data_IF_002957297941
#
_entry.id   IF_002957297941
#
_cell.length_a   1.000
_cell.length_b   1.000
_cell.length_c   1.000
_cell.angle_alpha   90.00
_cell.angle_beta   90.00
_cell.angle_gamma   90.00
#
_symmetry.space_group_name_H-M   'P 1'
#
loop_
_entity.id
_entity.type
_entity.pdbx_description
1 polymer ?
#
# COMPACT_ATOMS: atom_id res chain seq x y z
N UNK A 1 14.84 17.72 4.02
CA UNK A 1 14.41 16.32 3.70
C UNK A 1 15.38 15.35 3.00
N UNK A 2 15.78 14.20 3.07
CA UNK A 2 16.81 13.48 2.36
C UNK A 2 16.41 12.54 1.89
N UNK A 3 16.54 12.37 0.02
CA UNK A 3 15.56 11.90 -0.83
C UNK A 3 16.61 10.67 -1.18
N UNK A 4 16.58 9.37 -1.33
CA UNK A 4 17.28 8.35 -1.42
C UNK A 4 16.89 7.23 -2.30
N UNK A 5 17.73 6.92 -3.50
CA UNK A 5 16.92 5.63 -4.00
C UNK A 5 17.81 4.62 -3.84
N UNK A 6 17.14 3.47 -3.95
CA UNK A 6 17.91 1.96 -3.39
C UNK A 6 17.17 0.85 -4.10
N UNK A 7 18.16 0.20 -5.02
CA UNK A 7 17.97 -0.59 -5.63
C UNK A 7 17.64 -1.86 -4.37
N UNK A 8 16.33 -2.83 -4.54
CA UNK A 8 16.60 -3.93 -3.43
C UNK A 8 16.67 -4.98 -4.45
N UNK A 9 16.20 -5.51 -6.06
CA UNK A 9 16.66 -6.45 -6.36
C UNK A 9 18.04 -6.00 -7.70
N UNK A 10 19.17 -6.88 -7.36
CA UNK A 10 20.57 -6.38 -8.11
C UNK A 10 20.08 -7.39 -9.76
N UNK A 11 19.07 -8.37 -9.96
CA UNK A 11 18.95 -8.60 -10.94
C UNK A 11 17.35 -8.21 -11.59
N UNK A 12 17.00 -7.01 -10.73
CA UNK A 12 15.94 -6.49 -11.81
C UNK A 12 16.50 -5.15 -11.12
N UNK A 13 16.93 -4.03 -12.32
CA UNK A 13 16.35 -2.42 -11.89
C UNK A 13 15.50 -1.62 -11.52
N UNK A 14 14.32 -2.23 -12.02
CA UNK A 14 12.93 -2.16 -11.62
C UNK A 14 12.65 -1.62 -9.99
N UNK A 15 12.92 -2.64 -9.21
CA UNK A 15 12.53 -2.73 -8.03
C UNK A 15 13.62 -1.96 -7.43
N UNK A 16 13.01 -0.51 -6.81
CA UNK A 16 13.46 0.70 -6.07
C UNK A 16 12.58 1.00 -4.93
N UNK A 17 13.59 1.31 -4.00
CA UNK A 17 12.69 1.92 -2.94
C UNK A 17 13.46 3.22 -2.41
N UNK A 18 12.41 4.48 -2.52
CA UNK A 18 12.69 5.79 -2.72
C UNK A 18 12.37 6.08 -1.45
N UNK A 19 13.47 6.69 -0.86
CA UNK A 19 12.74 7.11 1.03
C UNK A 19 13.16 8.21 0.80
N UNK A 20 12.02 8.99 1.70
CA UNK A 20 11.63 10.92 1.55
C UNK A 20 11.98 10.37 3.58
N UNK A 21 13.30 11.11 3.73
CA UNK A 21 13.91 11.09 5.08
C UNK A 21 13.55 12.32 5.75
N UNK A 22 12.97 12.79 6.13
CA UNK A 22 12.71 14.19 7.57
C UNK A 22 13.79 14.19 7.91
N UNK A 23 14.53 16.10 7.57
CA UNK A 23 15.87 16.21 8.76
C UNK A 23 14.66 16.43 9.64
N UNK A 24 16.06 16.49 11.02
CA UNK A 24 16.10 17.24 12.49
C UNK A 24 16.54 17.76 12.75
N UNK A 25 16.30 18.35 13.87
CA UNK A 25 17.06 19.66 14.35
C UNK A 25 16.57 19.54 15.82
N UNK A 26 17.16 20.52 16.70
CA UNK A 26 16.55 20.71 17.95
C UNK A 26 15.47 21.49 18.30
N UNK A 27 14.84 22.17 17.01
CA UNK A 27 13.78 22.88 17.26
C UNK A 27 12.38 21.69 16.41
N UNK A 28 12.69 20.56 16.22
CA UNK A 28 11.82 19.47 15.85
C UNK A 28 11.81 18.68 16.73
N UNK A 29 11.87 17.30 16.51
CA UNK A 29 11.30 16.25 17.35
C UNK A 29 12.87 15.75 18.19
N UNK A 30 14.22 16.58 17.42
CA UNK A 30 15.39 16.35 18.41
C UNK A 30 15.97 14.90 18.84
N UNK A 31 16.03 13.91 17.58
CA UNK A 31 16.65 12.77 17.56
C UNK A 31 15.99 11.82 18.07
N UNK A 32 14.40 12.11 18.07
CA UNK A 32 13.35 11.47 18.40
C UNK A 32 12.82 10.37 17.44
N UNK A 33 13.05 8.90 17.28
CA UNK A 33 12.51 8.48 16.20
C UNK A 33 10.98 8.50 15.50
N UNK A 34 10.74 8.59 14.28
CA UNK A 34 9.62 9.12 13.69
C UNK A 34 8.96 7.36 13.25
N UNK A 35 7.56 7.59 12.75
CA UNK A 35 6.78 6.49 12.29
C UNK A 35 7.10 6.65 10.82
N UNK A 36 7.12 5.67 9.79
CA UNK A 36 6.98 4.99 8.64
C UNK A 36 6.30 4.47 7.71
N UNK A 37 5.83 4.82 6.71
CA UNK A 37 5.00 4.33 5.95
C UNK A 37 6.07 3.72 4.29
N UNK A 38 5.69 2.81 4.42
CA UNK A 38 5.86 1.59 2.64
C UNK A 38 4.70 2.10 2.11
N UNK A 39 4.72 2.46 0.71
CA UNK A 39 3.66 2.98 -0.16
C UNK A 39 4.10 2.22 -1.85
N UNK A 40 3.07 1.00 -1.44
CA UNK A 40 3.11 0.55 -2.96
C UNK A 40 1.88 0.89 -3.76
N UNK A 41 2.56 1.61 -5.11
CA UNK A 41 1.73 2.41 -6.23
C UNK A 41 0.57 1.23 -6.31
N UNK A 42 0.20 1.32 -7.26
CA UNK A 42 -1.11 0.30 -8.23
C UNK A 42 -0.59 0.60 -9.33
N UNK A 43 -1.66 -0.10 -10.45
CA UNK A 43 -0.75 -0.40 -12.11
C UNK A 43 -1.22 -1.49 -12.77
N UNK A 44 -2.30 -2.21 -11.77
CA UNK A 44 -2.77 -3.54 -12.24
C UNK A 44 -1.99 -4.54 -12.83
N UNK A 45 -0.62 -4.29 -11.56
CA UNK A 45 0.43 -5.49 -11.93
C UNK A 45 0.45 -5.13 -13.13
N UNK A 46 0.54 -4.37 -14.24
CA UNK A 46 1.76 -3.69 -15.22
C UNK A 46 2.78 -2.69 -14.99
N UNK A 47 2.24 -1.65 -14.07
CA UNK A 47 3.57 -0.74 -13.95
C UNK A 47 3.02 -0.49 -11.81
N UNK A 48 3.96 0.34 -11.86
CA UNK A 48 3.50 1.35 -10.52
C UNK A 48 3.46 2.69 -10.72
N UNK A 49 2.00 2.87 -10.90
CA UNK A 49 1.77 4.35 -10.85
C UNK A 49 2.42 5.50 -10.20
N UNK A 50 2.74 7.00 -10.90
CA UNK A 50 3.47 7.82 -10.41
C UNK A 50 2.45 9.07 -9.70
N UNK A 51 0.82 8.65 -9.84
CA UNK A 51 -0.63 9.23 -8.98
C UNK A 51 -0.39 9.24 -7.85
N UNK A 52 -0.10 7.72 -7.67
CA UNK A 52 -0.23 7.15 -6.07
C UNK A 52 1.50 6.82 -5.36
N UNK A 53 2.55 7.19 -5.88
CA UNK A 53 3.63 7.77 -5.38
C UNK A 53 3.89 8.59 -4.75
N UNK A 54 4.81 9.43 -5.47
CA UNK A 54 5.62 10.99 -4.67
C UNK A 54 4.14 11.90 -4.19
N UNK A 55 3.50 11.92 -4.69
CA UNK A 55 2.52 13.18 -3.94
C UNK A 55 1.41 12.30 -2.94
N UNK A 56 1.47 10.96 -3.11
CA UNK A 56 1.16 10.15 -1.61
C UNK A 56 2.53 10.18 -0.40
N UNK A 57 3.46 10.19 -0.53
CA UNK A 57 4.78 10.07 -0.15
C UNK A 57 4.78 11.73 0.69
N UNK A 58 4.45 12.50 0.05
CA UNK A 58 5.28 14.25 0.30
C UNK A 58 3.70 14.38 1.44
N UNK A 59 2.23 13.44 0.85
CA UNK A 59 1.45 13.79 2.22
C UNK A 59 1.41 13.23 3.45
N UNK A 60 2.40 12.14 3.52
CA UNK A 60 2.69 11.67 4.67
C UNK A 60 3.73 11.83 5.41
N UNK A 61 4.63 12.56 4.73
CA UNK A 61 5.72 13.64 5.14
C UNK A 61 5.17 14.47 5.61
N UNK A 62 4.23 15.12 5.09
CA UNK A 62 3.71 16.52 5.49
C UNK A 62 3.40 15.94 6.81
N UNK A 63 2.67 14.56 7.67
CA UNK A 63 2.45 14.47 8.76
C UNK A 63 3.84 13.90 9.88
N UNK A 64 4.46 14.39 9.64
CA UNK A 64 5.97 14.12 10.16
C UNK A 64 6.60 12.46 9.92
N UNK A 65 6.03 11.99 8.93
CA UNK A 65 6.38 10.65 9.00
C UNK A 65 7.51 9.98 7.65
N UNK A 66 8.60 9.50 8.36
CA UNK A 66 8.97 8.92 7.17
C UNK A 66 8.21 8.47 6.19
N UNK A 67 8.56 8.80 4.60
CA UNK A 67 8.20 8.19 3.50
C UNK A 67 8.68 6.98 2.86
N UNK A 68 8.37 5.42 2.23
CA UNK A 68 9.29 5.25 1.42
C UNK A 68 8.27 4.27 -0.17
N UNK A 69 8.68 4.80 -1.20
CA UNK A 69 8.07 4.63 -2.08
C UNK A 69 8.84 3.30 -2.47
N UNK A 70 7.77 1.79 -2.62
CA UNK A 70 8.37 0.92 -3.24
C UNK A 70 7.62 0.26 -4.69
N UNK A 71 8.79 1.01 -5.82
CA UNK A 71 8.17 0.52 -7.25
C UNK A 71 8.87 -1.12 -6.85
N UNK A 72 7.79 -2.00 -7.26
CA UNK A 72 8.06 -3.64 -7.10
C UNK A 72 7.63 -4.21 -9.02
N UNK A 73 8.45 -5.27 -8.78
CA UNK A 73 8.27 -5.84 -9.91
C UNK A 73 6.86 -5.75 -10.78
N UNK A 74 6.85 -5.74 -11.88
CA UNK A 74 5.63 -5.29 -12.66
C UNK A 74 5.65 -6.02 -13.97
N UNK A 75 4.23 -6.37 -14.75
CA UNK A 75 4.70 -6.63 -16.27
C UNK A 75 5.64 -6.34 -17.26
N UNK A 76 5.31 -5.03 -17.13
CA UNK A 76 6.04 -3.93 -18.30
C UNK A 76 7.81 -3.80 -17.92
N UNK A 77 8.40 -3.86 -18.98
CA UNK A 77 10.04 -3.98 -18.18
C UNK A 77 10.31 -2.65 -18.02
N UNK A 78 9.90 -1.06 -18.22
CA UNK A 78 9.73 0.20 -18.17
C UNK A 78 8.37 1.11 -18.29
N UNK A 79 8.13 2.38 -17.36
CA UNK A 79 6.99 2.79 -17.69
C UNK A 79 5.07 2.45 -17.54
N UNK A 80 4.88 2.90 -17.97
CA UNK A 80 3.29 3.12 -17.61
C UNK A 80 2.13 2.83 -18.34
N UNK A 81 2.68 2.49 -19.89
CA UNK A 81 1.90 2.10 -20.57
C UNK A 81 1.44 0.72 -20.25
N UNK A 82 -0.15 0.57 -21.15
CA UNK A 82 -0.82 -0.11 -21.07
C UNK A 82 0.03 -1.64 -21.67
N UNK A 83 -0.19 -2.79 -21.95
CA UNK A 83 0.50 -3.50 -23.00
C UNK A 83 -0.95 -3.66 -23.55
N UNK A 84 -1.14 -4.19 -25.28
CA UNK A 84 -1.48 -4.20 -26.29
C UNK A 84 -2.75 -5.35 -25.98
N UNK A 85 -4.02 -4.86 -25.14
CA UNK A 85 -4.68 -5.85 -24.72
C UNK A 85 -5.97 -6.43 -25.89
N UNK A 86 -5.50 -5.88 -27.35
CA UNK A 86 -5.89 -6.54 -28.09
C UNK A 86 -5.75 -8.16 -28.88
N UNK A 87 -4.27 -8.38 -28.21
CA UNK A 87 -3.56 -9.75 -27.93
C UNK A 87 -3.63 -10.33 -26.91
N UNK A 88 -3.16 -11.40 -26.99
CA UNK A 88 -2.73 -12.61 -25.61
C UNK A 88 -1.45 -11.75 -25.16
N UNK A 89 -1.27 -11.94 -23.70
CA UNK A 89 -0.28 -11.30 -23.60
C UNK A 89 0.86 -12.77 -23.03
N UNK A 90 2.59 -11.79 -23.65
CA UNK A 90 3.78 -13.19 -23.65
C UNK A 90 3.66 -13.23 -22.32
N UNK A 91 3.96 -14.49 -21.62
CA UNK A 91 4.59 -14.59 -20.48
C UNK A 91 5.32 -14.35 -19.78
N UNK A 92 5.37 -13.74 -18.63
CA UNK A 92 7.05 -13.26 -18.20
C UNK A 92 6.97 -14.19 -16.86
N UNK A 93 7.32 -15.40 -16.93
CA UNK A 93 7.61 -16.24 -15.26
C UNK A 93 8.41 -15.19 -14.26
N UNK A 94 9.41 -14.56 -14.91
CA UNK A 94 10.34 -14.02 -13.65
C UNK A 94 9.68 -12.77 -13.44
N UNK A 95 8.63 -12.38 -13.35
CA UNK A 95 7.50 -11.09 -13.09
C UNK A 95 6.48 -11.78 -12.32
N UNK A 96 5.85 -13.07 -12.11
CA UNK A 96 4.44 -13.47 -11.34
C UNK A 96 5.06 -13.46 -9.21
N UNK A 97 3.77 -13.58 -9.13
CA UNK A 97 3.60 -14.05 -7.69
C UNK A 97 4.47 -15.39 -7.36
N UNK A 98 4.90 -15.11 -6.35
CA UNK A 98 5.10 -14.40 -5.12
C UNK A 98 6.39 -12.85 -5.32
N UNK A 99 7.01 -12.69 -6.45
CA UNK A 99 8.09 -11.88 -6.76
C UNK A 99 7.45 -10.67 -5.61
N UNK A 100 6.29 -9.88 -5.76
CA UNK A 100 6.30 -8.41 -5.70
C UNK A 100 6.16 -8.39 -4.06
N UNK A 101 5.21 -9.77 -3.16
CA UNK A 101 5.35 -9.59 -1.76
C UNK A 101 6.31 -9.70 -1.29
N UNK A 102 7.05 -10.60 -1.92
CA UNK A 102 8.37 -10.95 -1.44
C UNK A 102 9.22 -9.78 -1.39
N UNK A 103 9.78 -8.81 -2.20
CA UNK A 103 10.00 -7.18 -2.77
C UNK A 103 9.45 -6.41 -1.48
N UNK A 104 8.34 -6.42 -1.40
CA UNK A 104 7.24 -5.86 -0.07
C UNK A 104 8.24 -6.03 1.12
N UNK A 105 8.18 -7.49 1.54
CA UNK A 105 9.11 -8.07 2.73
C UNK A 105 10.32 -7.55 2.93
N UNK A 106 10.83 -7.30 1.72
CA UNK A 106 12.29 -6.71 1.90
C UNK A 106 12.74 -5.69 2.28
N UNK A 107 11.56 -4.65 1.36
CA UNK A 107 11.44 -3.44 1.66
C UNK A 107 11.36 -2.94 2.94
N UNK A 108 11.01 -3.53 3.93
CA UNK A 108 10.02 -3.69 5.11
C UNK A 108 11.37 -4.14 6.17
N UNK A 109 12.22 -5.21 5.58
CA UNK A 109 13.23 -5.57 6.41
C UNK A 109 14.19 -4.33 6.27
N UNK A 110 14.54 -3.67 5.34
CA UNK A 110 15.58 -2.90 4.50
C UNK A 110 15.40 -1.54 5.31
N UNK A 111 14.19 -1.11 5.66
CA UNK A 111 13.94 0.04 6.40
C UNK A 111 13.97 0.28 7.48
N UNK A 112 13.67 -1.35 8.18
CA UNK A 112 13.53 -1.45 9.82
C UNK A 112 15.32 -2.04 10.03
N UNK A 113 16.17 -2.24 9.28
CA UNK A 113 17.44 -2.53 9.70
C UNK A 113 18.18 -0.86 9.36
N UNK A 114 17.70 -0.06 8.86
CA UNK A 114 18.48 1.45 8.74
C UNK A 114 17.43 1.95 9.85
N UNK A 115 16.84 1.97 10.80
CA UNK A 115 16.03 2.47 11.46
C UNK A 115 17.05 3.57 12.51
N UNK A 116 17.94 3.11 13.40
CA UNK A 116 18.75 3.89 13.93
C UNK A 116 19.41 4.95 12.90
N UNK A 117 20.11 4.45 12.07
CA UNK A 117 20.29 5.94 10.49
C UNK A 117 19.33 6.88 10.40
N UNK A 118 18.42 6.62 10.29
CA UNK A 118 17.08 6.95 9.82
C UNK A 118 16.29 7.86 10.74
N UNK A 119 16.49 7.98 11.91
CA UNK A 119 15.97 8.19 13.40
C UNK A 119 14.51 7.66 12.85
N UNK A 120 14.01 6.39 12.76
CA UNK A 120 13.15 5.55 12.47
C UNK A 120 12.45 5.26 14.04
N UNK A 121 11.39 5.10 14.05
CA UNK A 121 10.72 3.64 15.05
C UNK A 121 10.63 2.39 14.27
N UNK A 122 11.02 1.33 14.38
CA UNK A 122 11.04 0.37 13.62
C UNK A 122 9.38 -0.91 14.09
N UNK A 123 8.90 -0.28 15.39
CA UNK A 123 7.70 -0.79 15.78
C UNK A 123 6.52 0.20 15.03
N UNK A 124 6.90 1.71 14.01
CA UNK A 124 5.45 2.16 14.12
C UNK A 124 6.02 2.73 12.49
N UNK A 125 6.23 1.12 11.34
CA UNK A 125 6.27 1.39 9.79
C UNK A 125 4.95 0.55 9.42
N UNK A 126 4.39 1.47 8.81
CA UNK A 126 3.15 1.18 8.29
C UNK A 126 3.13 0.65 6.62
N UNK A 127 2.18 0.03 5.95
CA UNK A 127 2.30 -0.18 4.51
C UNK A 127 1.02 0.45 4.33
N UNK A 128 0.83 1.21 3.07
CA UNK A 128 0.27 1.82 2.63
C UNK A 128 -0.14 1.37 0.89
N UNK A 129 -1.11 0.85 0.39
CA UNK A 129 -1.29 0.39 -0.83
C UNK A 129 -2.82 0.48 -2.05
N UNK A 130 -1.92 1.39 -3.05
CA UNK A 130 -3.56 1.25 -3.75
C UNK A 130 -4.22 0.50 -5.17
N UNK A 131 -4.97 0.18 -5.03
CA UNK A 131 -5.53 -0.81 -6.55
C UNK A 131 -4.85 -1.83 -6.23
N UNK A 132 -4.13 -2.54 -7.79
CA UNK A 132 -2.85 -3.52 -7.40
C UNK A 132 -1.63 -3.87 -6.37
N UNK A 133 -1.56 -2.37 -5.85
CA UNK A 133 -0.47 -1.96 -4.88
C UNK A 133 -1.43 -2.63 -3.73
N UNK A 134 -2.67 -2.42 -3.45
CA UNK A 134 -3.09 -2.21 -2.08
C UNK A 134 -3.65 -3.76 -2.26
N UNK A 135 -3.52 -4.07 -3.07
CA UNK A 135 -3.88 -5.78 -3.01
C UNK A 135 -2.53 -6.83 -3.07
N UNK A 136 -1.15 -6.06 -3.27
CA UNK A 136 0.79 -6.00 -2.43
C UNK A 136 0.46 -6.09 -0.97
N UNK A 137 -0.11 -4.82 -0.68
CA UNK A 137 0.50 -4.29 0.70
C UNK A 137 -1.01 -5.67 1.71
N UNK A 138 -2.05 -5.46 1.01
CA UNK A 138 -3.14 -6.40 1.59
C UNK A 138 -2.87 -8.13 1.93
N UNK A 139 -2.01 -8.80 1.11
CA UNK A 139 -1.36 -9.91 0.56
C UNK A 139 -0.35 -9.95 1.99
N UNK A 140 0.39 -9.09 1.56
CA UNK A 140 1.89 -9.06 2.86
C UNK A 140 0.89 -8.91 4.23
N UNK A 141 0.32 -7.89 4.25
CA UNK A 141 -0.27 -7.81 5.66
C UNK A 141 -0.76 -9.08 6.29
N UNK A 142 -1.36 -10.32 5.47
CA UNK A 142 -1.84 -11.39 6.17
C UNK A 142 -1.59 -12.33 5.65
N UNK A 143 -0.10 -12.39 5.28
CA UNK A 143 0.82 -13.19 5.33
C UNK A 143 2.16 -13.76 6.08
N UNK A 144 2.49 -12.07 5.99
CA UNK A 144 3.59 -11.64 6.47
C UNK A 144 4.25 -12.71 7.66
N UNK A 145 3.66 -13.74 8.65
CA UNK A 145 4.08 -15.03 9.24
C UNK A 145 3.79 -15.86 9.08
N UNK A 146 3.56 -15.77 7.46
CA UNK A 146 3.42 -17.53 7.16
C UNK A 146 4.40 -17.81 6.52
N UNK A 147 4.86 -19.74 6.61
CA UNK A 147 5.82 -19.94 6.61
C UNK A 147 6.58 -19.75 4.84
N UNK A 148 5.63 -19.51 4.04
CA UNK A 148 6.47 -19.18 2.51
C UNK A 148 7.05 -18.03 2.61
N UNK A 149 6.25 -17.22 2.96
CA UNK A 149 7.44 -15.69 3.56
C UNK A 149 8.48 -15.82 4.32
N UNK A 150 8.25 -16.19 5.50
CA UNK A 150 9.49 -16.34 6.56
C UNK A 150 10.64 -17.40 6.28
N UNK A 151 10.24 -18.56 5.37
CA UNK A 151 11.49 -19.03 4.76
C UNK A 151 12.46 -18.66 3.80
N UNK A 152 11.35 -17.12 3.47
CA UNK A 152 12.57 -16.82 2.20
C UNK A 152 13.47 -15.69 3.13
N UNK A 153 13.17 -14.72 4.40
CA UNK A 153 13.87 -14.15 5.29
C UNK A 153 14.36 -14.66 6.33
N UNK A 154 14.73 -15.69 6.47
CA UNK A 154 14.65 -16.89 7.78
C UNK A 154 15.91 -16.04 9.03
N UNK A 155 16.74 -15.51 8.46
CA UNK A 155 17.63 -14.59 9.47
C UNK A 155 17.16 -13.32 10.02
N UNK A 156 15.88 -12.69 9.47
CA UNK A 156 15.18 -11.68 9.29
C UNK A 156 13.35 -11.18 9.58
N UNK A 157 13.04 -12.53 10.21
CA UNK A 157 11.78 -12.79 10.14
C UNK A 157 10.89 -11.83 11.29
N UNK A 158 11.33 -11.83 12.20
CA UNK A 158 11.04 -10.53 13.07
C UNK A 158 10.93 -9.40 12.80
N UNK A 159 11.76 -8.75 11.69
CA UNK A 159 11.32 -7.59 11.18
C UNK A 159 10.25 -7.74 9.86
N UNK A 160 9.49 -8.50 9.93
CA UNK A 160 8.83 -8.71 8.61
C UNK A 160 6.96 -7.88 8.92
N UNK A 161 6.91 -7.94 10.75
CA UNK A 161 5.91 -7.28 10.89
C UNK A 161 5.42 -6.08 10.72
N UNK A 162 4.46 -5.83 9.73
CA UNK A 162 3.70 -4.31 9.56
C UNK A 162 3.05 -3.51 10.92
N UNK A 163 3.10 -2.55 11.62
CA UNK A 163 2.46 -2.10 12.67
C UNK A 163 1.46 -1.46 12.26
N UNK A 164 0.83 -1.27 10.91
CA UNK A 164 -0.16 -0.81 10.12
C UNK A 164 -0.33 -1.18 8.86
N UNK A 165 -1.88 -1.27 8.46
CA UNK A 165 -1.80 -1.08 6.88
C UNK A 165 -3.08 0.01 6.47
N UNK A 166 -2.90 0.85 5.41
CA UNK A 166 -3.81 1.36 4.74
C UNK A 166 -3.79 1.21 2.86
N UNK A 167 -5.39 0.84 2.93
CA UNK A 167 -5.57 0.35 1.45
C UNK A 167 -6.85 1.23 0.99
N UNK A 168 -5.88 1.65 -0.52
CA UNK A 168 -7.21 2.86 -1.10
C UNK A 168 -7.07 1.93 -2.46
N UNK A 169 -8.84 1.58 -2.32
CA UNK A 169 -9.94 0.66 -3.37
C UNK A 169 -8.97 0.04 -4.04
N UNK A 170 -8.50 -1.23 -2.92
CA UNK A 170 -7.48 -2.25 -2.99
C UNK A 170 -8.92 -3.58 -3.85
N UNK A 171 -7.79 -4.14 -4.69
CA UNK A 171 -8.23 -5.75 -4.98
C UNK A 171 -7.94 -6.79 -3.86
N UNK A 172 -8.57 -7.25 -3.05
CA UNK A 172 -8.75 -8.17 -1.53
C UNK A 172 -9.32 -9.56 -1.86
N UNK A 173 -9.74 -9.63 -3.18
CA UNK A 173 -10.41 -11.49 -3.23
C UNK A 173 -10.53 -11.45 -4.87
N UNK A 174 -9.82 -12.37 -5.29
CA UNK A 174 -8.94 -12.75 -6.61
C UNK A 174 -10.45 -14.22 -6.64
N UNK A 175 -11.00 -14.45 -5.89
CA UNK A 175 -12.12 -15.93 -6.10
C UNK A 175 -13.55 -14.67 -6.51
N UNK A 176 -13.67 -13.59 -5.97
CA UNK A 176 -15.02 -13.17 -6.01
C UNK A 176 -14.36 -12.18 -7.69
N UNK A 177 -13.53 -11.88 -8.01
CA UNK A 177 -13.24 -11.18 -9.04
C UNK A 177 -13.49 -12.03 -10.18
N UNK A 178 -12.83 -13.48 -9.97
CA UNK A 178 -13.27 -14.51 -11.12
C UNK A 178 -14.46 -14.80 -11.42
N UNK A 179 -15.21 -14.90 -10.61
CA UNK A 179 -16.93 -14.45 -10.92
C UNK A 179 -17.51 -13.51 -11.82
N UNK A 180 -16.99 -12.28 -11.32
CA UNK A 180 -17.35 -10.79 -11.52
C UNK A 180 -16.58 -11.16 -13.55
N UNK A 181 -15.57 -11.44 -13.47
CA UNK A 181 -14.72 -10.91 -15.06
C UNK A 181 -15.84 -12.23 -15.56
N UNK A 182 -16.24 -13.51 -15.40
CA UNK A 182 -16.61 -14.17 -16.33
C UNK A 182 -18.36 -13.59 -16.32
N UNK A 183 -19.14 -12.82 -15.68
CA UNK A 183 -19.96 -11.93 -16.02
C UNK A 183 -20.27 -10.92 -16.69
N UNK A 184 -18.68 -10.12 -16.78
CA UNK A 184 -18.57 -9.46 -17.52
C UNK A 184 -18.90 -9.37 -19.28
N UNK A 185 -19.60 -8.35 -19.84
CA UNK A 185 -19.59 -8.01 -21.82
C UNK A 185 -18.16 -8.26 -21.79
N UNK A 186 -18.05 -8.88 -23.55
CA UNK A 186 -16.53 -8.68 -24.02
C UNK A 186 -16.49 -7.62 -23.67
N UNK A 187 -15.41 -6.84 -23.53
CA UNK A 187 -14.63 -5.16 -24.14
C UNK A 187 -13.58 -5.23 -23.01
N UNK A 188 -13.38 -3.60 -23.11
CA UNK A 188 -12.00 -3.08 -22.41
C UNK A 188 -11.96 -3.93 -20.99
N UNK A 189 -12.65 -3.25 -20.46
CA UNK A 189 -12.64 -3.34 -18.79
C UNK A 189 -12.60 -5.60 -18.59
N UNK A 190 -13.55 -6.34 -19.44
CA UNK A 190 -12.78 -7.88 -19.26
C UNK A 190 -11.17 -8.45 -20.20
N UNK A 191 -10.60 -7.77 -20.96
CA UNK A 191 -9.48 -7.58 -21.27
C UNK A 191 -8.46 -7.34 -20.13
N UNK A 192 -8.71 -6.16 -19.67
CA UNK A 192 -7.82 -5.63 -19.06
C UNK A 192 -7.91 -6.37 -17.39
N UNK A 193 -8.90 -7.31 -16.70
CA UNK A 193 -9.12 -7.85 -15.64
C UNK A 193 -8.50 -9.06 -16.16
N UNK A 194 -7.86 -9.95 -17.28
CA UNK A 194 -7.81 -11.24 -17.93
C UNK A 194 -6.24 -10.49 -17.61
N UNK A 195 -5.85 -9.93 -18.23
CA UNK A 195 -4.31 -9.30 -18.65
C UNK A 195 -4.06 -9.14 -17.30
N UNK A 196 -4.80 -8.39 -16.42
CA UNK A 196 -4.25 -8.16 -15.19
C UNK A 196 -3.92 -9.57 -14.38
N UNK A 197 -4.68 -10.81 -14.56
CA UNK A 197 -4.41 -11.91 -14.06
C UNK A 197 -3.37 -12.47 -14.60
N UNK A 198 -3.06 -12.22 -16.02
CA UNK A 198 -1.88 -12.71 -17.04
C UNK A 198 -0.56 -12.18 -16.11
N UNK A 199 -0.58 -10.91 -16.39
CA UNK A 199 0.57 -10.25 -15.44
C UNK A 199 1.25 -10.54 -13.64
N UNK A 200 -0.34 -11.13 -13.29
CA UNK A 200 0.34 -11.79 -11.92
C UNK A 200 0.17 -12.81 -11.81
N UNK A 201 -0.43 -13.79 -12.34
CA UNK A 201 -0.56 -15.24 -11.83
C UNK A 201 -0.16 -16.03 -13.31
N UNK A 202 0.71 -15.39 -14.42
CA UNK A 202 0.56 -16.25 -15.67
C UNK A 202 -0.39 -16.78 -16.12
N UNK A 203 -1.87 -16.72 -15.74
CA UNK A 203 -2.78 -17.38 -16.47
C UNK A 203 -4.23 -16.25 -16.41
N UNK A 204 -4.92 -16.65 -17.63
CA UNK A 204 -6.39 -15.65 -17.75
C UNK A 204 -7.21 -16.55 -16.67
N UNK A 205 -7.25 -18.15 -16.35
CA UNK A 205 -8.23 -18.77 -15.65
C UNK A 205 -7.11 -19.28 -14.26
N UNK A 206 -6.88 -18.83 -13.24
CA UNK A 206 -6.05 -19.78 -12.15
C UNK A 206 -7.51 -20.82 -11.85
N UNK A 207 -6.40 -21.52 -10.66
CA UNK A 207 -7.26 -22.50 -10.19
C UNK A 207 -8.02 -21.99 -8.69
N UNK A 208 -9.25 -22.08 -8.41
CA UNK A 208 -9.39 -22.31 -6.96
C UNK A 208 -8.27 -21.94 -5.79
N UNK A 209 -7.89 -22.75 -5.79
CA UNK A 209 -6.92 -22.79 -4.53
C UNK A 209 -5.47 -21.46 -5.02
N UNK A 210 -5.04 -21.29 -6.25
CA UNK A 210 -4.43 -20.13 -6.08
C UNK A 210 -4.66 -18.80 -6.35
N UNK A 211 -6.20 -18.93 -6.69
CA UNK A 211 -7.30 -17.55 -6.10
C UNK A 211 -7.41 -17.77 -4.63
N UNK A 212 -7.63 -18.60 -3.90
CA UNK A 212 -7.71 -18.31 -2.63
C UNK A 212 -6.36 -17.80 -1.62
N UNK A 213 -5.35 -18.50 -2.08
CA UNK A 213 -4.22 -18.44 -1.64
C UNK A 213 -3.68 -16.61 -1.45
N UNK A 214 -4.12 -16.13 -2.99
CA UNK A 214 -3.63 -14.94 -3.51
C UNK A 214 -5.20 -13.56 -3.25
N UNK A 215 -5.73 -13.84 -2.05
CA UNK A 215 -6.75 -13.67 -1.56
C UNK A 215 -6.83 -12.51 -0.19
N UNK A 216 -6.51 -12.02 -0.17
CA UNK A 216 -6.12 -10.81 1.24
C UNK A 216 -7.37 -11.17 2.15
N UNK A 217 -8.44 -10.93 1.52
CA UNK A 217 -9.55 -10.54 2.21
C UNK A 217 -10.39 -12.28 3.07
N UNK A 218 -9.53 -13.62 2.04
CA UNK A 218 -9.89 -15.30 2.84
C UNK A 218 -8.60 -15.17 3.84
N UNK A 219 -7.64 -14.35 3.66
CA UNK A 219 -6.42 -14.67 4.60
C UNK A 219 -6.36 -14.30 5.87
N UNK A 220 -7.16 -13.73 6.88
CA UNK A 220 -7.33 -12.42 7.85
C UNK A 220 -7.24 -13.39 8.73
N UNK A 221 -6.33 -13.34 9.40
CA UNK A 221 -5.69 -13.88 11.11
C UNK A 221 -5.74 -13.08 12.10
N UNK A 222 -5.41 -13.22 13.26
CA UNK A 222 -4.99 -12.92 14.70
C UNK A 222 -3.62 -11.94 14.46
N UNK A 223 -2.97 -12.06 13.53
CA UNK A 223 -1.91 -11.53 13.51
C UNK A 223 -1.97 -10.16 12.03
N UNK A 224 -2.66 -10.03 11.70
CA UNK A 224 -3.26 -9.17 10.69
C UNK A 224 -3.39 -7.97 10.96
N UNK A 225 -2.76 -6.84 11.13
CA UNK A 225 -2.07 -5.67 11.66
C UNK A 225 -3.39 -4.51 11.82
N UNK A 226 -3.63 -3.72 12.48
CA UNK A 226 -5.06 -2.58 12.22
C UNK A 226 -4.56 -2.35 10.77
N UNK A 227 -5.76 -2.08 10.61
CA UNK A 227 -6.04 -1.53 8.91
C UNK A 227 -7.04 -0.54 8.52
N UNK A 228 -6.80 0.56 7.82
CA UNK A 228 -7.73 1.57 7.29
C UNK A 228 -7.72 1.59 5.83
N UNK A 229 -9.02 1.49 5.63
CA UNK A 229 -9.87 0.72 3.99
C UNK A 229 -10.35 2.22 3.84
N UNK A 230 -10.34 2.81 2.48
CA UNK A 230 -11.44 3.19 1.86
C UNK A 230 -11.39 3.03 0.40
N UNK A 231 -12.66 3.57 -0.46
CA UNK A 231 -13.00 3.28 -1.81
C UNK A 231 -13.57 4.00 -2.07
N UNK A 232 -14.55 4.15 -3.39
CA UNK A 232 -15.70 4.49 -3.83
C UNK A 232 -16.45 3.79 -4.28
N UNK A 233 -18.11 3.87 -4.05
CA UNK A 233 -19.66 2.91 -4.26
C UNK A 233 -19.24 2.86 -5.74
N UNK A 234 -19.04 4.14 -6.61
CA UNK A 234 -18.80 4.16 -8.01
C UNK A 234 -18.01 4.03 -8.85
N UNK A 235 -16.73 3.03 -8.02
CA UNK A 235 -15.73 2.47 -8.49
C UNK A 235 -16.39 1.00 -9.52
N UNK A 236 -16.20 1.05 -10.49
CA UNK A 236 -16.50 -0.33 -11.65
C UNK A 236 -15.45 -1.37 -11.96
N UNK A 237 -14.45 -0.21 -11.78
CA UNK A 237 -13.46 -1.27 -11.66
C UNK A 237 -13.15 -2.14 -10.81
N UNK A 238 -13.02 -2.14 -9.77
CA UNK A 238 -12.68 -2.56 -8.45
C UNK A 238 -13.65 -2.30 -7.65
N UNK A 239 -15.22 -3.32 -7.47
CA UNK A 239 -15.99 -3.06 -6.60
C UNK A 239 -15.93 -2.38 -5.51
N UNK A 240 -16.20 -1.60 -4.38
CA UNK A 240 -16.13 -1.39 -2.84
C UNK A 240 -16.77 -2.65 -2.31
N UNK A 241 -17.30 -3.75 -3.07
CA UNK A 241 -17.47 -4.91 -2.27
C UNK A 241 -15.80 -5.58 -1.73
N UNK A 242 -14.35 -5.66 -2.36
CA UNK A 242 -13.28 -5.98 -2.25
C UNK A 242 -13.12 -5.00 -0.63
N UNK A 243 -13.33 -3.83 -0.32
CA UNK A 243 -12.92 -3.45 0.81
C UNK A 243 -14.34 -3.79 1.81
N UNK A 244 -15.35 -3.75 1.52
CA UNK A 244 -16.66 -4.58 2.71
C UNK A 244 -15.99 -5.78 2.76
N UNK A 245 -15.69 -6.88 2.13
CA UNK A 245 -15.06 -8.35 2.02
C UNK A 245 -14.50 -8.33 3.28
N UNK A 246 -12.87 -7.73 2.92
CA UNK A 246 -12.16 -7.35 4.06
C UNK A 246 -12.69 -6.88 5.41
N UNK A 247 -13.24 -5.94 5.33
CA UNK A 247 -13.69 -4.92 6.47
C UNK A 247 -14.54 -6.39 7.87
N UNK A 248 -15.17 -6.95 6.72
CA UNK A 248 -16.19 -8.30 7.33
C UNK A 248 -15.12 -9.48 8.30
N UNK A 249 -14.05 -9.53 6.67
CA UNK A 249 -12.97 -10.68 7.85
C UNK A 249 -12.11 -10.14 8.98
N UNK A 250 -11.51 -8.87 8.29
CA UNK A 250 -11.40 -8.41 9.98
C UNK A 250 -12.06 -8.36 11.11
N UNK A 251 -13.46 -7.55 11.42
CA UNK A 251 -14.32 -7.72 11.94
C UNK A 251 -14.11 -9.14 12.57
N UNK A 252 -14.58 -10.64 11.78
CA UNK A 252 -14.76 -11.96 12.68
C UNK A 252 -13.03 -11.87 13.02
N UNK A 253 -12.27 -11.59 12.69
CA UNK A 253 -10.88 -12.20 14.02
C UNK A 253 -10.83 -10.77 14.68
N UNK A 254 -11.28 -10.05 15.03
CA UNK A 254 -11.16 -9.41 15.85
C UNK A 254 -10.19 -7.95 15.78
N UNK A 255 -9.81 -8.20 14.31
CA UNK A 255 -8.99 -7.00 13.91
C UNK A 255 -9.22 -5.70 14.11
N UNK A 256 -8.52 -4.57 14.88
CA UNK A 256 -9.10 -3.23 14.64
C UNK A 256 -8.85 -2.53 13.29
N UNK A 257 -9.94 -1.85 12.79
CA UNK A 257 -10.48 -1.37 11.39
C UNK A 257 -11.21 0.07 11.49
N UNK A 258 -10.85 0.55 10.36
CA UNK A 258 -11.75 1.86 10.20
C UNK A 258 -11.97 1.44 8.54
N UNK A 259 -12.90 1.94 7.95
CA UNK A 259 -13.65 1.97 6.40
C UNK A 259 -14.77 2.84 6.36
N UNK A 260 -13.93 3.43 4.98
CA UNK A 260 -14.74 4.60 4.36
C UNK A 260 -15.11 4.35 3.17
N UNK A 261 -16.88 4.04 2.46
CA UNK A 261 -17.07 4.15 1.39
C UNK A 261 -17.66 5.40 1.09
N UNK A 262 -16.96 5.90 0.03
CA UNK A 262 -17.73 7.65 -0.57
C UNK A 262 -18.44 7.18 -1.59
N UNK A 263 -19.76 7.93 -1.81
CA UNK A 263 -20.87 7.83 -2.40
C UNK A 263 -20.35 7.34 -4.36
N UNK A 264 -19.47 8.56 -4.96
CA UNK A 264 -18.98 8.77 -5.85
C UNK A 264 -17.85 8.74 -5.85
N UNK A 265 -17.24 8.77 -6.97
CA UNK A 265 -15.55 8.56 -7.94
C UNK A 265 -15.61 7.30 -8.67
N UNK A 266 -14.39 7.85 -9.38
CA UNK A 266 -14.13 6.44 -10.30
C UNK A 266 -12.87 5.86 -9.49
N UNK A 267 -12.49 4.16 -9.89
CA UNK A 267 -11.56 3.86 -9.76
C UNK A 267 -10.14 5.06 -10.22
N UNK A 268 -9.06 4.77 -9.02
CA UNK A 268 -7.74 5.38 -9.43
C UNK A 268 -7.78 6.78 -9.22
N UNK A 269 -8.83 7.43 -7.58
CA UNK A 269 -8.40 8.73 -7.61
C UNK A 269 -7.45 9.20 -7.04
N UNK A 270 -6.74 8.44 -6.35
CA UNK A 270 -5.56 8.73 -5.25
C UNK A 270 -5.89 9.84 -4.22
N UNK A 271 -4.93 10.89 -4.45
CA UNK A 271 -5.26 11.98 -3.50
C UNK A 271 -6.66 12.73 -3.95
N UNK A 272 -7.79 12.49 -4.68
CA UNK A 272 -8.91 12.61 -5.20
C UNK A 272 -8.35 14.50 -5.43
N UNK A 273 -7.09 15.11 -5.70
CA UNK A 273 -7.49 16.78 -5.61
C UNK A 273 -6.32 17.03 -6.51
N UNK A 274 -6.73 18.36 -7.16
CA UNK A 274 -5.70 18.54 -8.09
C UNK A 274 -4.10 18.17 -8.24
N UNK A 275 -3.34 17.62 -6.82
CA UNK A 275 -2.11 17.03 -7.12
C UNK A 275 -2.06 16.07 -7.92
N UNK A 276 -3.07 15.03 -8.05
CA UNK A 276 -3.09 14.08 -9.02
C UNK A 276 -4.18 13.92 -9.84
N UNK A 277 -4.72 14.59 -9.70
CA UNK A 277 -6.05 14.84 -11.19
C UNK A 277 -5.10 14.73 -12.43
N UNK A 278 -6.11 14.33 -13.03
CA UNK A 278 -5.50 14.78 -14.58
C UNK A 278 -6.44 15.22 -15.51
N UNK A 279 -7.70 15.49 -14.86
CA UNK A 279 -8.82 15.91 -15.19
C UNK A 279 -9.82 16.10 -14.35
N UNK A 280 -10.30 17.35 -14.67
CA UNK A 280 -11.36 18.08 -13.10
C UNK A 280 -12.37 16.83 -12.64
N UNK A 281 -13.31 15.96 -13.10
CA UNK A 281 -13.99 14.71 -13.41
C UNK A 281 -12.84 14.34 -12.01
N UNK A 282 -11.83 13.91 -11.43
CA UNK A 282 -10.93 13.44 -10.62
C UNK A 282 -10.86 14.03 -9.43
N UNK A 283 -11.44 15.57 -9.55
CA UNK A 283 -11.32 16.16 -8.26
C UNK A 283 -12.47 15.88 -7.35
N UNK A 284 -12.44 15.46 -6.28
CA UNK A 284 -13.38 15.07 -5.21
C UNK A 284 -13.68 15.52 -3.75
N UNK A 285 -13.62 16.89 -3.90
CA UNK A 285 -13.27 17.07 -2.75
C UNK A 285 -14.10 16.08 -0.84
N UNK A 286 -14.99 15.73 -1.18
CA UNK A 286 -15.53 14.77 -0.85
C UNK A 286 -14.37 13.30 -0.44
N UNK A 287 -14.16 12.91 -1.61
CA UNK A 287 -12.96 11.69 -1.41
C UNK A 287 -12.06 12.39 -0.88
N UNK A 288 -11.53 13.60 -1.36
CA UNK A 288 -9.94 13.89 -0.67
C UNK A 288 -9.97 14.05 0.94
N UNK A 289 -11.28 14.09 1.35
CA UNK A 289 -11.23 13.67 3.27
C UNK A 289 -10.39 12.66 3.49
N UNK A 290 -10.67 11.40 2.30
CA UNK A 290 -10.32 10.34 2.71
C UNK A 290 -9.09 10.15 4.13
N UNK A 291 -7.78 11.33 3.27
CA UNK A 291 -6.66 11.71 3.93
C UNK A 291 -6.53 11.72 5.13
N UNK A 292 -7.23 13.21 5.89
CA UNK A 292 -7.43 13.38 6.70
C UNK A 292 -7.96 12.48 7.80
N UNK A 293 -8.85 11.51 7.17
CA UNK A 293 -9.19 10.81 8.30
C UNK A 293 -8.43 9.26 8.56
N UNK A 294 -7.41 8.79 7.34
CA UNK A 294 -6.31 8.24 7.30
C UNK A 294 -5.43 8.98 8.39
N UNK A 295 -4.97 10.02 8.57
CA UNK A 295 -4.26 10.91 9.25
C UNK A 295 -4.47 11.13 11.00
N UNK A 296 -6.37 11.21 11.20
CA UNK A 296 -6.47 10.83 12.21
C UNK A 296 -6.68 9.86 12.80
N UNK A 297 -6.24 8.66 11.71
CA UNK A 297 -7.04 7.25 12.45
C UNK A 297 -5.34 6.58 12.99
N UNK A 298 -4.38 7.13 12.06
CA UNK A 298 -2.56 6.96 12.08
C UNK A 298 -2.41 7.91 13.16
N UNK A 299 -2.68 8.93 13.70
CA UNK A 299 -1.74 10.04 14.87
C UNK A 299 -2.33 8.76 16.22
N UNK A 300 -3.67 8.42 16.45
CA UNK A 300 -3.96 7.54 17.72
C UNK A 300 -2.92 6.03 17.98
N UNK A 301 -2.20 5.90 16.55
CA UNK A 301 -1.19 4.50 16.52
C UNK A 301 0.35 5.77 16.43
N UNK A 302 0.64 6.19 15.97
CA UNK A 302 1.75 6.90 15.37
C UNK A 302 1.92 8.16 15.68
N UNK A 303 1.53 8.67 16.88
CA UNK A 303 1.57 9.66 17.17
C UNK A 303 3.40 9.93 17.86
N UNK A 304 3.57 11.33 18.18
CA UNK A 304 4.65 12.23 17.93
C UNK A 304 5.53 11.81 19.58
N UNK A 305 6.52 11.55 19.70
CA UNK A 305 6.94 11.28 21.11
C UNK A 305 7.06 13.19 21.62
N UNK A 306 6.15 13.93 21.70
CA UNK A 306 6.10 15.01 22.00
C UNK A 306 5.74 15.41 23.48
N UNK A 307 6.87 16.40 24.37
CA UNK A 307 6.45 16.52 25.81
C UNK A 307 5.27 17.03 26.17
N UNK A 308 4.31 16.95 27.52
CA UNK A 308 3.51 17.88 27.87
C UNK A 308 3.27 19.40 27.28
N UNK A 309 4.33 20.05 27.30
CA UNK A 309 4.43 21.28 27.36
C UNK A 309 6.27 21.57 26.66
N UNK A 310 5.95 22.34 25.65
CA UNK A 310 7.48 23.44 25.03
C UNK A 310 8.04 23.27 26.28
N UNK A 311 9.50 23.80 25.50
CA UNK A 311 10.20 24.24 26.69
C UNK A 311 10.05 25.74 26.42
N UNK A 312 9.59 26.60 25.56
CA UNK A 312 9.16 27.91 25.57
C UNK A 312 8.06 28.18 27.32
N UNK A 313 7.16 27.11 27.11
CA UNK A 313 5.66 27.24 27.79
C UNK A 313 6.17 27.05 29.26
N UNK A 314 7.26 26.07 29.35
CA UNK A 314 7.98 25.61 30.79
C UNK A 314 8.50 27.08 31.31
N UNK A 315 9.03 27.79 30.53
CA UNK A 315 9.29 29.32 30.86
C UNK A 315 8.48 30.28 31.79
N UNK A 316 7.49 29.98 31.31
CA UNK A 316 6.06 30.86 31.86
C UNK A 316 5.42 30.21 32.66
N UNK A 317 5.60 28.88 32.63
CA UNK A 317 5.03 28.30 33.89
C UNK A 317 5.82 28.57 35.21
N UNK A 318 6.48 28.76 35.32
CA UNK A 318 7.38 28.46 36.23
C UNK A 318 7.61 30.28 36.88
N UNK A 319 6.64 31.29 36.38
CA UNK A 319 6.93 32.27 36.81
C UNK A 319 4.97 33.15 36.99
N UNK A 320 3.97 31.73 37.84
CA UNK A 320 3.20 31.76 38.11
C UNK A 320 2.68 31.13 39.20
#
# INVERSE_FOLDING_TARGET
>A
MKINVYNLDSENPQVTLTAYLLDDSAETINGKPRPGIIICPGGGYFSCSDREAEPIALKFASLGYHAFILRYTTYNDNGLELPDLSKPLPLKSERLFPKQVFELAQSMIFVKKHATQWHLDPEKVAVCGFSAGGHNAALYMTNWNHDWIKDQFTDDYELLRPAACILGYALTDYVMLQQQVNELPTGMDKSFMLASFVAFLGKENPNKELLTKVSPALNVDSDTPPTFLWATAEDSLVSAQHSLRLAQSLKQANVPFELHIFEKGSHGLSLADQTTASAKSQIKPDVAAWFNLCAIWLQKRFSLPLPELSDFEKLYSKEN
#
